data_IF_224866340489
#
_entry.id   IF_224866340489
#
_cell.length_a   1.000
_cell.length_b   1.000
_cell.length_c   1.000
_cell.angle_alpha   90.00
_cell.angle_beta   90.00
_cell.angle_gamma   90.00
#
_symmetry.space_group_name_H-M   'P 1'
#
loop_
_entity.id
_entity.type
_entity.pdbx_description
1 polymer ?
#
# COMPACT_ATOMS: atom_id res chain seq x y z
N UNK A 1 -16.22 29.30 11.58
CA UNK A 1 -15.60 28.52 10.89
C UNK A 1 -14.35 28.31 11.25
N UNK A 2 -14.08 27.22 11.76
CA UNK A 2 -12.46 27.27 12.85
C UNK A 2 -11.42 26.87 11.29
N UNK A 3 -10.33 27.41 11.25
CA UNK A 3 -9.58 27.94 10.36
C UNK A 3 -8.51 26.75 10.92
N UNK A 4 -7.96 25.41 10.36
CA UNK A 4 -7.10 24.71 10.25
C UNK A 4 -6.18 25.39 9.50
N UNK A 5 -5.08 26.58 10.52
CA UNK A 5 -4.03 26.89 10.20
C UNK A 5 -2.64 25.16 10.63
N UNK A 6 -2.26 24.89 8.86
CA UNK A 6 -1.44 24.30 8.80
C UNK A 6 0.01 24.32 9.34
N UNK A 7 0.30 24.71 10.84
CA UNK A 7 1.44 25.17 11.06
C UNK A 7 1.60 23.94 11.82
N UNK A 8 3.49 23.51 11.66
CA UNK A 8 3.56 21.77 12.41
C UNK A 8 3.72 20.81 11.28
N UNK A 9 4.34 20.42 9.68
CA UNK A 9 4.90 19.65 9.99
C UNK A 9 6.76 20.11 9.87
N UNK A 10 6.98 20.29 10.61
CA UNK A 10 8.87 20.72 10.60
C UNK A 10 9.34 19.97 9.43
N UNK A 11 9.47 20.93 8.31
CA UNK A 11 10.72 20.83 7.61
C UNK A 11 12.30 20.03 8.45
N UNK A 12 12.15 19.04 8.65
CA UNK A 12 13.71 18.28 9.05
C UNK A 12 14.41 18.45 7.82
N UNK A 13 14.98 19.78 7.99
CA UNK A 13 16.40 20.49 7.39
C UNK A 13 17.94 19.87 8.60
N UNK A 14 17.99 18.72 7.59
CA UNK A 14 19.02 17.83 8.39
C UNK A 14 19.94 17.21 7.34
N UNK A 15 20.68 17.94 6.78
CA UNK A 15 21.72 17.13 5.93
C UNK A 15 22.26 15.82 6.35
N UNK A 16 21.73 15.00 6.84
CA UNK A 16 21.78 13.47 7.15
C UNK A 16 22.09 12.84 6.00
N UNK A 17 23.49 12.62 5.36
CA UNK A 17 23.69 11.84 4.07
C UNK A 17 22.92 10.63 4.55
N UNK A 18 22.21 10.44 3.36
CA UNK A 18 20.88 9.24 3.26
C UNK A 18 22.00 7.82 3.32
N UNK A 19 23.01 7.05 3.45
CA UNK A 19 24.08 6.78 3.11
C UNK A 19 23.57 5.41 4.17
N UNK A 20 22.88 5.81 5.40
CA UNK A 20 22.96 4.95 6.14
C UNK A 20 21.68 4.19 6.68
N UNK A 21 20.50 4.10 5.82
CA UNK A 21 19.73 2.98 5.64
C UNK A 21 19.99 2.14 4.65
N UNK A 22 20.12 0.77 5.29
CA UNK A 22 20.47 -0.31 4.24
C UNK A 22 19.54 -0.25 3.00
N UNK A 23 19.90 -0.44 2.04
CA UNK A 23 19.13 0.01 0.72
C UNK A 23 17.61 -0.71 0.59
N UNK A 24 17.52 -1.99 0.99
CA UNK A 24 16.34 -2.50 0.89
C UNK A 24 15.73 -2.34 2.49
N UNK A 25 15.95 -1.45 3.58
CA UNK A 25 14.86 -1.11 4.55
C UNK A 25 14.10 0.49 4.16
N UNK A 26 12.98 0.12 4.22
CA UNK A 26 12.05 1.21 4.33
C UNK A 26 11.02 1.13 5.54
N UNK A 27 10.67 2.36 5.75
CA UNK A 27 9.16 2.19 6.89
C UNK A 27 8.59 1.22 6.76
N UNK A 28 8.07 0.75 5.93
CA UNK A 28 7.63 -0.22 5.23
C UNK A 28 7.73 -1.97 5.79
N UNK A 29 9.15 -1.98 5.95
CA UNK A 29 9.96 -3.24 6.05
C UNK A 29 11.30 -3.38 5.15
N UNK A 30 11.97 -4.59 5.39
CA UNK A 30 13.05 -4.91 4.40
C UNK A 30 12.38 -5.93 3.32
N UNK A 31 12.12 -4.89 1.87
CA UNK A 31 12.35 -5.36 0.57
C UNK A 31 13.22 -5.62 -0.36
N UNK A 32 13.73 -6.74 -0.73
CA UNK A 32 15.04 -7.12 -1.42
C UNK A 32 14.72 -6.53 -2.84
N UNK A 33 13.35 -6.52 -3.72
CA UNK A 33 13.38 -5.53 -4.78
C UNK A 33 12.02 -4.62 -4.41
N UNK A 34 12.18 -3.24 -5.63
CA UNK A 34 10.95 -2.16 -5.90
C UNK A 34 9.19 -3.04 -6.16
N UNK A 35 9.80 -4.25 -6.59
CA UNK A 35 8.41 -5.16 -7.22
C UNK A 35 7.85 -5.53 -5.45
N UNK A 36 8.60 -5.86 -4.75
CA UNK A 36 8.19 -6.67 -3.87
C UNK A 36 7.65 -5.53 -2.84
N UNK A 37 8.80 -4.18 -2.73
CA UNK A 37 7.84 -2.93 -2.25
C UNK A 37 6.56 -2.74 -2.42
N UNK A 38 6.18 -2.40 -4.03
CA UNK A 38 5.10 -1.92 -4.83
C UNK A 38 4.21 -3.21 -4.27
N UNK A 39 4.48 -4.48 -4.76
CA UNK A 39 3.56 -5.48 -4.25
C UNK A 39 2.72 -5.17 -2.57
N UNK A 40 3.73 -5.61 -1.85
CA UNK A 40 2.76 -4.58 0.30
C UNK A 40 2.63 -3.87 0.01
N UNK A 41 2.72 -2.48 -0.63
CA UNK A 41 2.15 -1.35 -0.56
C UNK A 41 0.68 -1.72 -1.22
N UNK A 42 0.37 -2.24 -1.77
CA UNK A 42 -0.77 -2.44 -2.69
C UNK A 42 -1.81 -3.12 -1.71
N UNK A 43 -1.00 -4.12 -1.31
CA UNK A 43 -1.77 -5.05 -0.06
C UNK A 43 -2.20 -4.46 0.72
N UNK A 44 -1.29 -3.71 1.67
CA UNK A 44 -1.61 -2.30 2.51
C UNK A 44 -3.13 -1.56 2.41
N UNK A 45 -2.72 -1.03 1.26
CA UNK A 45 -4.23 -0.18 0.59
C UNK A 45 -5.42 -1.45 0.27
N UNK A 46 -4.84 -1.88 0.10
CA UNK A 46 -6.37 -3.04 -0.40
C UNK A 46 -7.28 -2.79 1.19
N UNK A 47 -6.45 -3.63 1.76
CA UNK A 47 -6.48 -3.97 3.34
C UNK A 47 -6.87 -3.14 3.88
N UNK A 48 -6.42 -1.42 4.12
CA UNK A 48 -7.28 -0.44 4.66
C UNK A 48 -8.17 -0.27 4.17
N UNK A 49 -8.88 -0.52 2.78
CA UNK A 49 -10.14 -0.08 1.88
C UNK A 49 -10.84 -0.52 2.48
N UNK A 50 -10.70 -1.89 2.45
CA UNK A 50 -11.36 -2.89 2.97
C UNK A 50 -12.25 -2.61 4.35
N UNK A 51 -11.03 -2.65 5.22
CA UNK A 51 -11.06 -2.31 6.70
C UNK A 51 -11.98 -1.06 7.17
N UNK A 52 -11.38 0.14 6.34
CA UNK A 52 -12.76 1.09 6.54
C UNK A 52 -14.07 1.24 5.89
N UNK A 53 -14.39 0.79 4.98
CA UNK A 53 -15.82 -0.05 4.69
C UNK A 53 -16.20 -0.69 5.43
N UNK A 54 -15.57 -2.04 6.41
CA UNK A 54 -16.51 -2.78 7.12
C UNK A 54 -16.44 -1.39 8.54
N UNK A 55 -15.63 -0.91 8.85
CA UNK A 55 -15.92 0.30 9.73
C UNK A 55 -17.29 0.72 9.85
N UNK A 56 -17.79 1.57 8.23
CA UNK A 56 -18.52 2.46 7.82
C UNK A 56 -19.74 1.60 7.61
N UNK A 57 -19.77 0.20 7.86
CA UNK A 57 -21.02 -0.28 8.16
C UNK A 57 -21.18 -0.76 9.52
N UNK A 58 -20.74 -0.10 10.24
CA UNK A 58 -21.47 -0.18 11.88
C UNK A 58 -20.56 -1.51 12.70
N UNK A 59 -19.46 -1.95 12.32
CA UNK A 59 -18.33 -2.59 13.16
C UNK A 59 -17.95 -1.55 13.66
N UNK A 60 -18.04 -1.59 15.40
CA UNK A 60 -17.39 -0.22 16.21
C UNK A 60 -16.38 -0.30 16.76
N UNK A 61 -15.55 -1.91 16.57
CA UNK A 61 -14.10 -2.11 16.79
C UNK A 61 -13.08 -1.96 15.47
N UNK A 62 -12.22 -1.53 15.71
CA UNK A 62 -10.99 -1.16 14.27
C UNK A 62 -10.21 -2.37 14.65
N UNK A 63 -9.99 -2.76 15.44
CA UNK A 63 -9.13 -3.84 15.62
C UNK A 63 -9.92 -5.43 15.03
N UNK A 64 -11.05 -5.69 15.31
CA UNK A 64 -11.68 -6.65 15.28
C UNK A 64 -11.62 -6.03 13.45
N UNK A 65 -12.51 -5.24 13.25
CA UNK A 65 -12.19 -4.81 11.18
C UNK A 65 -11.60 -4.94 10.70
N UNK A 66 -10.29 -4.50 11.42
CA UNK A 66 -9.01 -5.02 10.30
C UNK A 66 -8.42 -6.20 10.52
N UNK A 67 -8.83 -6.81 11.39
CA UNK A 67 -8.29 -8.38 11.63
C UNK A 67 -9.66 -9.05 10.34
N UNK A 68 -10.38 -8.79 10.59
CA UNK A 68 -11.71 -9.43 9.13
C UNK A 68 -11.22 -8.94 8.18
N UNK A 69 -10.83 -7.90 7.36
CA UNK A 69 -9.96 -7.43 6.37
C UNK A 69 -8.55 -8.21 6.36
N UNK A 70 -7.51 -8.29 7.03
CA UNK A 70 -6.70 -9.17 7.14
C UNK A 70 -6.91 -10.53 6.58
N UNK A 71 -7.76 -10.79 7.30
CA UNK A 71 -8.40 -12.48 7.04
C UNK A 71 -8.79 -12.59 5.64
N UNK A 72 -9.48 -12.07 5.57
CA UNK A 72 -10.31 -11.77 3.94
C UNK A 72 -9.35 -11.94 2.98
N UNK A 73 -8.62 -10.95 3.20
CA UNK A 73 -7.28 -10.92 1.96
C UNK A 73 -6.63 -12.25 2.25
N UNK A 74 -6.05 -12.80 3.19
CA UNK A 74 -5.61 -14.15 3.38
C UNK A 74 -6.14 -15.34 2.67
N UNK A 75 -7.63 -15.57 2.76
CA UNK A 75 -8.33 -16.23 2.32
C UNK A 75 -8.86 -16.22 0.46
N UNK A 76 -8.24 -14.90 -0.06
CA UNK A 76 -8.69 -14.35 -1.42
C UNK A 76 -7.79 -15.02 -2.56
N UNK A 77 -7.86 -14.98 -3.37
CA UNK A 77 -6.52 -14.71 -4.23
C UNK A 77 -6.13 -13.65 -4.88
N UNK A 78 -6.23 -12.93 -4.02
CA UNK A 78 -5.28 -11.35 -4.05
C UNK A 78 -3.96 -11.76 -3.69
N UNK A 79 -3.64 -12.71 -2.51
CA UNK A 79 -2.26 -13.00 -2.44
C UNK A 79 -1.45 -13.45 -3.69
N UNK A 80 -2.09 -13.94 -4.35
CA UNK A 80 -0.99 -14.58 -4.91
C UNK A 80 -1.31 -13.30 -6.37
N UNK A 81 -2.21 -12.68 -6.81
CA UNK A 81 -2.97 -12.27 -7.90
C UNK A 81 -1.94 -11.03 -7.94
N UNK A 82 -1.73 -10.47 -7.16
CA UNK A 82 -1.11 -9.08 -6.78
C UNK A 82 0.67 -8.70 -6.76
N UNK A 83 1.21 -9.70 -6.77
CA UNK A 83 2.49 -10.50 -6.95
C UNK A 83 2.64 -10.70 -8.28
N UNK A 84 2.27 -11.27 -8.54
CA UNK A 84 2.25 -11.67 -10.53
C UNK A 84 1.40 -10.87 -11.54
N UNK A 85 0.49 -10.13 -10.97
CA UNK A 85 0.37 -8.65 -11.63
C UNK A 85 1.33 -7.28 -11.60
N UNK A 86 1.86 -6.97 -10.55
CA UNK A 86 3.31 -6.60 -10.05
C UNK A 86 4.52 -6.92 -10.88
N UNK A 87 4.82 -7.75 -10.79
CA UNK A 87 5.60 -8.73 -11.69
C UNK A 87 5.54 -8.72 -13.40
N UNK A 88 4.08 -8.85 -14.03
CA UNK A 88 4.34 -8.36 -14.94
C UNK A 88 3.69 -6.86 -15.56
N UNK A 89 3.62 -6.34 -14.99
CA UNK A 89 3.84 -4.95 -14.84
C UNK A 89 4.96 -3.85 -14.99
N UNK A 90 6.26 -4.84 -14.41
CA UNK A 90 7.63 -4.40 -14.56
C UNK A 90 8.24 -4.86 -15.41
N UNK A 91 7.70 -6.05 -16.32
CA UNK A 91 7.95 -7.00 -17.30
C UNK A 91 7.77 -5.92 -18.40
N UNK A 92 6.51 -5.30 -18.31
CA UNK A 92 6.09 -4.75 -19.78
C UNK A 92 6.43 -3.24 -19.76
N UNK A 93 6.67 -2.96 -18.62
CA UNK A 93 7.35 -1.04 -18.47
C UNK A 93 8.09 -0.79 -18.29
N UNK A 94 9.23 -2.02 -17.61
CA UNK A 94 10.41 -1.76 -17.19
C UNK A 94 10.51 -0.68 -15.88
N UNK A 95 11.31 0.15 -16.03
CA UNK A 95 11.69 1.72 -15.19
C UNK A 95 10.67 2.55 -15.26
N UNK A 96 9.47 2.57 -16.58
CA UNK A 96 8.77 3.85 -16.86
C UNK A 96 7.76 4.14 -16.42
N UNK A 97 8.17 4.79 -14.68
CA UNK A 97 6.96 5.12 -13.57
C UNK A 97 5.69 5.91 -14.14
N UNK A 98 5.44 6.14 -15.04
CA UNK A 98 4.44 6.64 -15.61
C UNK A 98 3.02 5.32 -15.76
N UNK A 99 3.50 4.74 -16.87
CA UNK A 99 2.63 3.46 -17.19
C UNK A 99 3.03 2.19 -15.93
N UNK A 100 3.75 2.46 -15.45
CA UNK A 100 3.87 1.55 -14.71
C UNK A 100 2.93 1.72 -12.97
N UNK A 101 2.61 3.44 -12.75
CA UNK A 101 1.53 3.71 -11.85
C UNK A 101 0.42 3.45 -12.48
N UNK A 102 0.00 3.66 -13.79
CA UNK A 102 -1.17 3.54 -14.28
C UNK A 102 -1.53 1.90 -14.43
N UNK A 103 -0.89 1.12 -14.67
CA UNK A 103 -0.46 -0.31 -14.58
C UNK A 103 -1.47 -0.82 -13.29
N UNK A 104 -0.32 0.00 -12.19
CA UNK A 104 -0.58 -0.71 -10.42
C UNK A 104 -2.20 0.07 -10.57
N UNK A 105 -2.29 1.11 -10.41
CA UNK A 105 -3.99 1.63 -10.48
C UNK A 105 -4.97 0.98 -11.02
N UNK A 106 -4.75 0.04 -12.17
CA UNK A 106 -5.58 -0.46 -12.85
C UNK A 106 -5.46 -2.28 -12.03
N UNK A 107 -4.47 -2.83 -11.24
CA UNK A 107 -4.58 -3.91 -10.53
C UNK A 107 -5.22 -3.84 -9.23
N UNK A 108 -5.00 -2.51 -8.57
CA UNK A 108 -5.45 -2.36 -7.48
C UNK A 108 -7.35 -2.28 -7.73
N UNK A 109 -7.66 -1.60 -9.10
CA UNK A 109 -9.00 -1.40 -9.29
C UNK A 109 -9.40 -3.27 -9.42
N UNK A 110 -9.03 -4.06 -10.08
CA UNK A 110 -9.15 -5.05 -10.30
C UNK A 110 -9.55 -5.76 -9.60
N UNK A 111 -8.23 -5.92 -8.21
CA UNK A 111 -8.30 -6.77 -6.91
C UNK A 111 -8.80 -6.10 -5.99
N UNK A 112 -9.86 -5.69 -5.68
CA UNK A 112 -10.68 -4.54 -5.06
C UNK A 112 -11.54 -5.96 -3.94
N UNK A 113 -10.95 -6.10 -2.58
CA UNK A 113 -11.70 -7.24 -2.14
C UNK A 113 -12.98 -6.72 -2.43
N UNK A 114 -13.54 -7.96 -2.59
CA UNK A 114 -15.28 -7.67 -2.76
C UNK A 114 -16.13 -7.89 -1.56
N UNK A 115 -17.17 -6.73 -1.37
CA UNK A 115 -17.77 -6.62 -0.13
C UNK A 115 -18.67 -8.12 -0.29
#
# INVERSE_FOLDING_TARGET
>A
MPNFQLSSLAVVDDDVPISSLPQNSTLLGKFPTVQSMVGHAIVCLLVFEHAYFLMQQGSGDWRETFTMAVNKYKSSDIQTAIPNAVKAAFQQHGNNGADLCETILRVIGENKISM
#
